data_IF_485218350112
#
_entry.id   IF_485218350112
#
_cell.length_a   1.000
_cell.length_b   1.000
_cell.length_c   1.000
_cell.angle_alpha   90.00
_cell.angle_beta   90.00
_cell.angle_gamma   90.00
#
_symmetry.space_group_name_H-M   'P 1'
#
loop_
_entity.id
_entity.type
_entity.pdbx_description
1 polymer ?
#
# COMPACT_ATOMS: atom_id res chain seq x y z
N UNK A 1 -0.69 -24.51 0.28
CA UNK A 1 -0.59 -24.21 1.77
C UNK A 1 -1.77 -23.43 2.44
N UNK A 2 -2.31 -23.95 3.10
CA UNK A 2 -3.67 -23.24 3.49
C UNK A 2 -2.99 -22.16 4.87
N UNK A 3 -2.97 -20.91 4.76
CA UNK A 3 -2.17 -20.06 5.64
C UNK A 3 -3.06 -20.15 7.30
N UNK A 4 -2.46 -20.47 8.43
CA UNK A 4 -3.17 -20.56 9.72
C UNK A 4 -3.71 -18.64 9.66
N UNK A 5 -4.92 -18.48 10.59
CA UNK A 5 -5.28 -17.03 10.71
C UNK A 5 -4.36 -16.38 11.62
N UNK A 6 -3.48 -16.70 12.27
CA UNK A 6 -2.59 -15.73 12.72
C UNK A 6 -1.40 -15.13 11.93
N UNK A 7 -1.56 -15.82 10.95
CA UNK A 7 -0.79 -15.79 9.48
C UNK A 7 -0.97 -15.01 8.93
N UNK A 8 -2.38 -14.55 9.03
CA UNK A 8 -3.50 -13.96 7.48
C UNK A 8 -3.74 -12.38 8.68
N UNK A 9 -3.85 -12.71 9.76
CA UNK A 9 -4.17 -11.33 10.42
C UNK A 9 -2.34 -10.61 10.78
N UNK A 10 -0.87 -11.02 10.63
CA UNK A 10 0.23 -10.40 10.60
C UNK A 10 0.05 -10.25 9.19
N UNK A 11 -0.25 -10.55 8.15
CA UNK A 11 -0.28 -10.36 6.46
C UNK A 11 -1.43 -9.49 6.29
N UNK A 12 -2.42 -9.11 6.77
CA UNK A 12 -3.07 -8.31 6.76
C UNK A 12 -2.81 -6.56 7.12
N UNK A 13 -2.14 -6.72 8.67
CA UNK A 13 -0.94 -5.86 9.48
C UNK A 13 -0.29 -5.21 8.71
N UNK A 14 0.69 -5.92 7.96
CA UNK A 14 1.77 -5.77 6.89
C UNK A 14 1.08 -4.92 5.73
N UNK A 15 0.16 -5.80 5.28
CA UNK A 15 -0.05 -4.89 3.70
C UNK A 15 -0.89 -3.96 4.23
N UNK A 16 -1.53 -3.52 5.33
CA UNK A 16 -1.93 -2.29 6.22
C UNK A 16 -0.86 -1.04 5.80
N UNK A 17 0.53 -1.68 6.85
CA UNK A 17 1.48 -0.95 7.29
C UNK A 17 1.98 -0.19 5.61
N UNK A 18 1.81 -1.34 4.56
CA UNK A 18 2.66 -1.44 3.35
C UNK A 18 1.71 -0.09 2.66
N UNK A 19 0.81 -0.47 3.07
CA UNK A 19 -0.31 1.05 1.92
C UNK A 19 -0.12 2.70 2.58
N UNK A 20 0.27 2.58 3.98
CA UNK A 20 0.30 3.74 4.17
C UNK A 20 1.93 4.24 3.93
N UNK A 21 2.64 3.38 4.03
CA UNK A 21 3.97 3.62 3.61
C UNK A 21 4.39 4.01 1.92
N UNK A 22 3.35 3.42 1.31
CA UNK A 22 3.35 3.99 -0.34
C UNK A 22 2.31 4.82 -0.43
N UNK A 23 1.59 5.45 0.42
CA UNK A 23 1.03 6.81 0.25
C UNK A 23 1.94 8.19 0.88
N UNK A 24 2.78 7.69 1.97
CA UNK A 24 3.72 8.56 2.74
C UNK A 24 5.15 8.79 1.08
N UNK A 25 5.27 7.91 1.01
CA UNK A 25 6.37 7.76 -0.16
C UNK A 25 5.91 8.66 -1.53
N UNK A 26 4.31 8.30 -1.76
CA UNK A 26 4.28 9.17 -2.97
C UNK A 26 4.19 10.48 -2.60
N UNK A 27 4.07 10.88 -0.78
CA UNK A 27 4.06 12.30 -1.06
C UNK A 27 5.50 12.67 -0.85
N UNK A 28 6.48 12.22 0.20
CA UNK A 28 7.63 12.39 0.14
C UNK A 28 8.30 12.33 -0.82
N UNK A 29 8.53 11.38 -1.56
CA UNK A 29 9.61 10.85 -2.45
C UNK A 29 9.60 11.85 -3.32
N UNK A 30 8.38 12.70 -3.96
CA UNK A 30 8.82 13.48 -5.20
C UNK A 30 9.50 15.15 -4.38
N UNK A 31 9.46 15.31 -3.42
CA UNK A 31 9.90 16.34 -2.71
C UNK A 31 11.18 16.59 -1.84
N UNK A 32 11.60 15.10 -2.28
CA UNK A 32 13.32 14.43 -2.01
C UNK A 32 13.94 14.78 -3.19
N UNK A 33 13.14 14.39 -3.92
CA UNK A 33 13.69 13.66 -5.27
C UNK A 33 13.74 15.21 -6.34
N UNK A 34 13.44 16.48 -5.54
CA UNK A 34 13.32 17.72 -6.56
C UNK A 34 12.59 18.03 -7.68
N UNK A 35 11.76 16.44 -7.77
CA UNK A 35 11.00 16.59 -9.82
C UNK A 35 10.16 17.53 -9.96
N UNK A 36 10.24 17.47 -11.45
CA UNK A 36 8.68 18.26 -11.69
C UNK A 36 7.80 18.23 -11.68
N UNK A 37 7.39 19.04 -11.85
CA UNK A 37 5.10 19.10 -11.09
C UNK A 37 4.96 18.19 -11.65
N UNK A 38 5.19 17.82 -13.24
CA UNK A 38 4.66 16.79 -14.29
C UNK A 38 5.16 15.30 -13.26
N UNK A 39 6.19 14.99 -13.51
CA UNK A 39 6.81 13.53 -12.48
C UNK A 39 6.01 13.56 -11.02
N UNK A 40 6.09 14.60 -10.42
CA UNK A 40 5.16 14.31 -9.38
C UNK A 40 4.12 14.30 -9.38
N UNK A 41 3.13 14.74 -10.49
CA UNK A 41 1.77 14.02 -10.32
C UNK A 41 1.86 12.55 -10.81
N UNK A 42 2.65 11.94 -11.77
CA UNK A 42 2.74 10.71 -12.18
C UNK A 42 2.79 9.60 -10.81
N UNK A 43 4.21 10.18 -10.05
CA UNK A 43 4.44 9.35 -8.70
C UNK A 43 3.33 9.39 -7.84
N UNK A 44 2.72 10.63 -7.11
CA UNK A 44 1.56 10.56 -6.67
C UNK A 44 0.34 9.99 -7.02
N UNK A 45 0.09 9.75 -8.33
CA UNK A 45 -0.90 8.61 -8.57
C UNK A 45 -0.81 7.35 -8.39
N UNK A 46 0.57 6.95 -8.59
CA UNK A 46 1.47 5.46 -9.10
C UNK A 46 1.14 5.22 -7.55
N UNK A 47 1.79 5.61 -6.49
CA UNK A 47 1.41 5.25 -5.43
C UNK A 47 0.67 5.50 -4.49
N UNK A 48 -1.00 6.39 -4.98
CA UNK A 48 -2.12 6.03 -4.65
C UNK A 48 -2.97 4.41 -4.57
N UNK A 49 -2.69 4.47 -6.49
CA UNK A 49 -2.53 2.92 -6.62
C UNK A 49 -2.60 1.78 -6.23
N UNK A 50 -1.17 1.94 -5.77
CA UNK A 50 -0.11 0.73 -5.22
C UNK A 50 -0.92 0.90 -3.14
N UNK A 51 -1.04 1.72 -2.82
CA UNK A 51 -1.84 1.94 -1.65
C UNK A 51 -3.28 1.40 -1.87
N UNK A 52 -3.98 1.45 -2.64
CA UNK A 52 -5.38 1.23 -2.89
C UNK A 52 -5.55 -0.63 -3.56
N UNK A 53 -4.14 -1.36 -3.93
CA UNK A 53 -3.89 -2.22 -4.55
C UNK A 53 -3.86 -3.28 -3.05
N UNK A 54 -2.76 -2.47 -2.43
CA UNK A 54 -2.49 -3.38 -1.21
C UNK A 54 -3.92 -3.24 0.28
N UNK A 55 -4.58 -2.04 0.17
CA UNK A 55 -5.83 -2.00 1.09
C UNK A 55 -6.52 -2.91 0.22
N UNK A 56 -7.13 -3.46 -1.11
CA UNK A 56 -7.92 -3.81 -1.46
C UNK A 56 -7.51 -5.65 -1.34
N UNK A 57 -6.29 -5.98 -1.55
CA UNK A 57 -5.33 -7.10 -1.33
C UNK A 57 -5.64 -7.48 0.32
N UNK A 58 -5.67 -6.64 1.21
CA UNK A 58 -5.93 -6.76 2.67
C UNK A 58 -7.46 -7.49 2.72
N UNK A 59 -8.41 -6.21 2.67
CA UNK A 59 -9.36 -6.38 2.51
C UNK A 59 -9.96 -8.21 2.22
N UNK A 60 -9.81 -8.41 0.94
CA UNK A 60 -9.61 -9.75 0.65
C UNK A 60 -9.46 -11.03 0.87
N UNK A 61 -8.18 -10.56 2.09
CA UNK A 61 -7.57 -11.48 2.61
C UNK A 61 -8.23 -11.78 4.18
N UNK A 62 -8.95 -10.45 4.65
CA UNK A 62 -9.81 -10.81 5.63
C UNK A 62 -10.82 -11.11 5.24
N UNK A 63 -11.46 -10.97 4.61
CA UNK A 63 -12.99 -11.27 3.97
C UNK A 63 -12.91 -13.15 3.82
N UNK A 64 -12.29 -13.48 3.82
CA UNK A 64 -11.57 -15.26 3.13
C UNK A 64 -11.58 -15.69 4.44
N UNK A 65 -11.00 -14.94 5.81
CA UNK A 65 -11.12 -15.32 7.11
C UNK A 65 -12.43 -15.21 8.17
N UNK A 66 -13.07 -14.66 7.40
CA UNK A 66 -14.43 -14.54 8.57
C UNK A 66 -15.15 -15.79 7.65
#
# INVERSE_FOLDING_TARGET
MKLDFSQRKSLSNYCGNLSIAWLAAGVIGPYVSRQTLGGVRNVVVFSVLMAMFFLTFMLILVKKGR
#
